data_IF_277872004774
#
_entry.id   IF_277872004774
#
_cell.length_a   1.000
_cell.length_b   1.000
_cell.length_c   1.000
_cell.angle_alpha   90.00
_cell.angle_beta   90.00
_cell.angle_gamma   90.00
#
_symmetry.space_group_name_H-M   'P 1'
#
loop_
_entity.id
_entity.type
_entity.pdbx_description
1 polymer ?
#
# COMPACT_ATOMS: atom_id res chain seq x y z
N UNK A 1 -30.47 -2.47 -10.55
CA UNK A 1 -29.92 -1.57 -9.68
C UNK A 1 -28.36 -1.42 -9.34
N UNK A 2 -27.79 -0.95 -10.00
CA UNK A 2 -25.96 -0.57 -9.28
C UNK A 2 -26.19 -0.13 -8.49
N UNK A 3 -25.81 -0.28 -7.15
CA UNK A 3 -25.46 0.48 -6.56
C UNK A 3 -24.27 1.54 -6.73
N UNK A 4 -24.47 2.52 -6.54
CA UNK A 4 -23.59 3.36 -7.27
C UNK A 4 -22.75 3.53 -5.86
N UNK A 5 -21.52 3.15 -5.99
CA UNK A 5 -20.64 3.33 -4.92
C UNK A 5 -19.74 4.61 -4.63
N UNK A 6 -19.57 5.77 -4.06
CA UNK A 6 -18.98 6.97 -4.16
C UNK A 6 -17.34 6.89 -3.08
N UNK A 7 -16.49 7.35 -3.88
CA UNK A 7 -15.33 7.09 -3.26
C UNK A 7 -15.35 8.42 -2.05
N UNK A 8 -14.44 8.37 -1.07
CA UNK A 8 -14.56 9.30 0.06
C UNK A 8 -13.88 10.47 -0.23
N UNK A 9 -12.96 10.25 -1.19
CA UNK A 9 -12.30 11.27 -1.93
C UNK A 9 -11.71 11.48 -3.12
N UNK A 10 -11.27 12.02 -3.73
CA UNK A 10 -11.17 12.10 -5.37
C UNK A 10 -12.13 12.19 -6.22
N UNK A 11 -11.93 12.28 -7.56
CA UNK A 11 -12.73 12.84 -8.59
C UNK A 11 -12.15 11.53 -9.49
N UNK A 12 -12.80 10.09 -9.14
CA UNK A 12 -12.91 8.77 -9.80
C UNK A 12 -13.97 8.76 -11.24
N UNK A 13 -13.30 8.46 -12.64
CA UNK A 13 -14.39 8.63 -13.74
C UNK A 13 -15.68 6.90 -13.63
N UNK A 14 -14.58 6.05 -12.64
CA UNK A 14 -15.31 5.03 -12.57
C UNK A 14 -14.82 4.25 -11.41
N UNK A 15 -15.87 3.96 -10.10
CA UNK A 15 -15.49 3.74 -8.78
C UNK A 15 -16.47 2.32 -9.00
N UNK A 16 -16.22 1.17 -8.31
CA UNK A 16 -16.35 -0.06 -8.21
C UNK A 16 -16.14 -0.87 -6.80
N UNK A 17 -17.28 -1.51 -6.32
CA UNK A 17 -16.48 -2.42 -4.88
C UNK A 17 -15.74 -3.32 -5.93
N UNK A 18 -14.66 -3.82 -4.98
CA UNK A 18 -13.09 -4.40 -5.40
C UNK A 18 -13.80 -5.87 -5.57
N UNK A 19 -14.38 -6.30 -4.94
CA UNK A 19 -15.18 -7.77 -4.58
C UNK A 19 -16.09 -7.96 -5.79
N UNK A 20 -16.49 -7.08 -6.41
CA UNK A 20 -17.45 -7.16 -7.74
C UNK A 20 -16.75 -7.21 -8.90
N UNK A 21 -15.55 -7.35 -9.22
CA UNK A 21 -14.70 -6.78 -10.36
C UNK A 21 -13.54 -7.70 -10.08
N UNK A 22 -13.06 -8.60 -9.19
CA UNK A 22 -12.30 -9.62 -8.65
C UNK A 22 -11.25 -10.00 -10.12
N UNK A 23 -12.72 -10.70 -11.16
CA UNK A 23 -11.74 -10.99 -12.64
C UNK A 23 -11.09 -10.04 -13.01
N UNK A 24 -10.97 -8.68 -12.80
CA UNK A 24 -10.36 -7.53 -13.22
C UNK A 24 -8.56 -6.70 -12.69
N UNK A 25 -8.93 -7.67 -10.98
CA UNK A 25 -7.59 -7.45 -10.42
C UNK A 25 -6.55 -8.18 -10.73
N UNK A 26 -5.29 -7.96 -10.06
CA UNK A 26 -4.17 -8.81 -10.42
C UNK A 26 -4.74 -10.19 -9.36
N UNK A 27 -4.46 -11.20 -10.18
CA UNK A 27 -4.48 -12.69 -8.72
C UNK A 27 -4.19 -13.13 -7.78
N UNK A 28 -2.76 -12.23 -6.85
CA UNK A 28 -3.22 -12.43 -5.41
C UNK A 28 -3.82 -11.28 -5.20
N UNK A 29 -4.54 -10.13 -5.56
CA UNK A 29 -5.64 -8.96 -4.93
C UNK A 29 -6.89 -9.55 -4.96
N UNK A 30 -7.17 -10.47 -5.77
CA UNK A 30 -8.60 -10.77 -6.41
C UNK A 30 -8.62 -12.06 -5.08
N UNK A 31 -7.75 -13.01 -5.25
CA UNK A 31 -7.71 -14.25 -4.04
C UNK A 31 -7.91 -13.63 -2.42
N UNK A 32 -6.76 -12.75 -2.38
CA UNK A 32 -7.21 -12.16 -1.12
C UNK A 32 -8.53 -11.62 -0.56
N UNK A 33 -8.72 -10.91 -1.30
CA UNK A 33 -10.27 -9.81 -1.26
C UNK A 33 -10.81 -10.91 -0.77
N UNK A 34 -10.90 -12.32 -1.55
CA UNK A 34 -11.86 -13.33 -1.49
C UNK A 34 -11.89 -14.31 0.03
N UNK A 35 -10.63 -14.49 0.24
CA UNK A 35 -10.42 -15.11 1.46
C UNK A 35 -10.21 -13.98 2.46
N UNK A 36 -10.34 -13.00 2.89
CA UNK A 36 -9.93 -12.18 3.52
C UNK A 36 -11.16 -12.41 5.09
N UNK A 37 -10.23 -12.71 6.35
CA UNK A 37 -10.72 -12.54 7.60
C UNK A 37 -11.61 -11.97 7.96
N UNK A 38 -12.17 -10.98 7.23
CA UNK A 38 -13.33 -9.78 7.92
C UNK A 38 -13.69 -9.54 6.68
N UNK A 39 -15.15 -10.32 6.53
CA UNK A 39 -16.12 -9.54 5.22
C UNK A 39 -16.47 -8.29 5.43
N UNK A 40 -16.71 -7.55 6.55
CA UNK A 40 -16.64 -6.03 6.45
C UNK A 40 -16.02 -5.00 5.81
N UNK A 41 -14.43 -5.88 6.18
CA UNK A 41 -13.59 -4.80 5.66
C UNK A 41 -13.42 -5.34 4.08
N UNK A 42 -12.94 -6.70 3.81
CA UNK A 42 -12.96 -6.54 2.14
C UNK A 42 -14.20 -6.35 1.68
N UNK A 43 -15.43 -5.85 2.15
CA UNK A 43 -16.61 -5.30 1.55
C UNK A 43 -16.48 -3.77 1.33
N UNK A 44 -15.46 -3.21 2.36
CA UNK A 44 -15.85 -1.83 2.53
C UNK A 44 -14.30 -1.23 0.87
N UNK A 45 -13.90 -2.25 0.38
CA UNK A 45 -12.42 -2.05 -0.34
C UNK A 45 -13.52 -1.50 -1.56
N UNK A 46 -12.71 -0.38 -2.30
CA UNK A 46 -13.69 0.68 -3.32
C UNK A 46 -12.36 0.50 -4.60
N UNK A 47 -11.97 -0.26 -5.40
CA UNK A 47 -11.80 -0.37 -6.81
C UNK A 47 -12.04 1.42 -7.37
N UNK A 48 -11.09 2.14 -7.63
CA UNK A 48 -10.99 3.63 -8.47
C UNK A 48 -10.14 3.31 -9.50
N UNK A 49 -10.77 3.17 -10.80
CA UNK A 49 -10.02 3.38 -12.40
C UNK A 49 -9.16 4.49 -12.56
N UNK A 50 -7.81 4.36 -12.91
CA UNK A 50 -7.12 5.28 -12.86
C UNK A 50 -6.12 4.99 -14.41
N UNK A 51 -5.75 6.28 -15.20
CA UNK A 51 -4.92 5.96 -16.09
C UNK A 51 -3.28 5.56 -15.91
N UNK A 52 -2.87 4.14 -16.41
CA UNK A 52 -1.66 3.85 -15.47
C UNK A 52 -0.13 4.79 -16.10
N UNK A 53 -0.62 5.38 -17.09
CA UNK A 53 0.34 6.80 -17.44
C UNK A 53 0.72 8.00 -16.27
N UNK A 54 -0.54 7.96 -15.60
CA UNK A 54 -0.56 8.84 -14.46
C UNK A 54 -0.21 7.89 -12.85
N UNK A 55 0.38 6.96 -12.72
CA UNK A 55 0.27 6.86 -11.71
C UNK A 55 1.52 7.11 -10.79
N UNK A 56 2.18 7.65 -11.09
CA UNK A 56 3.11 8.34 -10.37
C UNK A 56 2.64 9.27 -9.12
N UNK A 57 2.80 9.57 -8.09
CA UNK A 57 2.13 9.59 -6.93
C UNK A 57 1.69 11.44 -7.10
N UNK A 58 2.49 11.95 -7.26
CA UNK A 58 2.43 13.73 -7.89
C UNK A 58 1.29 14.11 -8.71
N UNK A 59 1.64 13.61 -10.00
CA UNK A 59 0.86 13.18 -10.99
C UNK A 59 -0.78 12.74 -10.91
N UNK A 60 -0.58 11.64 -9.98
CA UNK A 60 -1.65 11.20 -9.43
C UNK A 60 -2.77 11.96 -8.81
N UNK A 61 -2.21 12.72 -8.01
CA UNK A 61 -3.04 13.09 -6.74
C UNK A 61 -3.42 14.50 -7.40
N UNK A 62 -3.00 14.90 -8.25
CA UNK A 62 -3.53 16.46 -8.81
C UNK A 62 -4.41 15.94 -10.20
N UNK A 63 -4.42 14.54 -10.91
CA UNK A 63 -5.12 14.77 -11.32
C UNK A 63 -6.32 13.79 -11.19
N UNK A 64 -6.63 13.41 -9.91
CA UNK A 64 -7.77 12.52 -9.66
C UNK A 64 -8.15 13.52 -8.13
N UNK A 65 -7.40 14.35 -8.26
CA UNK A 65 -8.42 15.42 -6.90
C UNK A 65 -7.93 14.59 -5.69
N UNK A 66 -7.13 13.78 -5.14
CA UNK A 66 -6.36 12.52 -4.41
C UNK A 66 -5.87 13.25 -3.27
N UNK A 67 -6.27 13.48 -1.75
CA UNK A 67 -5.37 13.82 -1.23
C UNK A 67 -3.98 13.19 -0.97
N UNK A 68 -2.99 14.11 -0.67
CA UNK A 68 -1.75 12.98 -0.94
C UNK A 68 -1.57 12.37 0.37
N UNK A 69 -1.98 13.27 1.82
CA UNK A 69 -2.18 12.55 3.28
C UNK A 69 -3.17 11.53 3.54
N UNK A 70 -4.29 10.95 2.22
CA UNK A 70 -4.61 9.76 2.24
C UNK A 70 -3.50 9.00 1.07
N UNK A 71 -2.49 9.07 0.59
CA UNK A 71 -2.05 8.31 0.04
C UNK A 71 -1.15 7.35 0.42
N UNK A 72 -1.39 5.92 0.51
CA UNK A 72 -0.45 5.13 1.37
C UNK A 72 0.71 4.32 0.36
N UNK A 73 1.87 4.34 0.58
CA UNK A 73 2.80 3.72 -0.30
C UNK A 73 3.15 2.45 0.16
N UNK A 74 3.00 1.33 -0.07
CA UNK A 74 3.36 -0.40 0.11
C UNK A 74 4.79 -0.47 -0.57
N UNK A 75 5.81 -0.92 0.25
CA UNK A 75 7.25 -0.34 -0.23
C UNK A 75 8.14 -2.08 0.42
N UNK A 76 8.45 -2.67 -0.69
CA UNK A 76 8.76 -4.22 -0.57
C UNK A 76 10.33 -3.77 0.42
N UNK A 77 10.84 -4.14 1.45
CA UNK A 77 12.38 -3.94 1.80
C UNK A 77 12.66 -5.82 2.09
N UNK A 78 14.39 -5.59 1.91
CA UNK A 78 14.90 -7.24 2.29
C UNK A 78 15.71 -6.73 3.26
N UNK A 79 15.16 -7.93 4.16
CA UNK A 79 15.87 -7.85 5.68
C UNK A 79 16.76 -8.85 5.80
N UNK A 80 18.50 -8.62 5.84
CA UNK A 80 19.24 -9.87 6.20
C UNK A 80 19.73 -9.95 7.61
N UNK A 81 19.99 -11.04 7.92
CA UNK A 81 20.26 -11.87 9.40
C UNK A 81 21.32 -13.01 8.39
N UNK A 82 22.29 -14.00 9.06
CA UNK A 82 23.14 -14.89 9.01
C UNK A 82 22.99 -15.47 7.94
N UNK A 83 23.22 -14.79 7.11
CA UNK A 83 23.55 -15.52 5.60
C UNK A 83 21.76 -15.35 5.19
N UNK A 84 20.65 -15.20 5.87
CA UNK A 84 19.30 -15.36 5.35
C UNK A 84 18.84 -13.73 4.94
N UNK A 85 18.08 -13.81 3.88
CA UNK A 85 16.94 -12.83 3.30
C UNK A 85 15.42 -13.09 3.83
N UNK A 86 15.11 -11.99 4.89
CA UNK A 86 13.43 -12.30 4.70
C UNK A 86 13.16 -10.95 3.76
N UNK A 87 12.01 -11.42 3.13
CA UNK A 87 11.41 -9.97 2.67
C UNK A 87 9.85 -9.57 3.52
N UNK A 88 10.21 -7.99 3.29
CA UNK A 88 8.84 -8.01 4.24
C UNK A 88 8.17 -6.52 3.22
N UNK A 89 6.62 -6.62 2.94
CA UNK A 89 6.23 -5.25 2.63
C UNK A 89 6.43 -4.34 4.25
N UNK A 90 6.14 -2.38 3.18
CA UNK A 90 6.00 -2.08 4.67
C UNK A 90 4.94 -1.05 4.41
N UNK A 91 3.99 -0.34 4.88
CA UNK A 91 2.75 0.59 4.38
C UNK A 91 3.47 1.73 5.31
N UNK A 92 2.83 2.84 4.66
CA UNK A 92 3.71 4.50 5.12
C UNK A 92 2.91 5.38 4.57
N UNK A 93 2.24 6.27 5.00
CA UNK A 93 1.62 7.96 4.19
C UNK A 93 2.64 8.48 3.14
N UNK A 94 2.45 8.96 2.12
CA UNK A 94 2.99 9.27 1.03
C UNK A 94 3.43 10.92 1.40
N UNK A 95 3.39 11.69 2.56
CA UNK A 95 3.67 12.46 3.28
C UNK A 95 4.53 12.01 4.11
N UNK A 96 4.97 10.82 4.40
CA UNK A 96 5.84 10.14 5.30
C UNK A 96 7.16 9.25 4.93
N UNK A 97 8.09 9.23 5.18
CA UNK A 97 9.31 8.37 4.58
C UNK A 97 9.81 7.15 5.69
N UNK A 98 9.51 6.08 4.93
CA UNK A 98 9.71 4.76 5.89
C UNK A 98 11.36 5.00 6.57
N UNK A 99 11.28 4.57 7.50
CA UNK A 99 13.06 4.28 8.15
C UNK A 99 13.29 2.93 8.09
N UNK A 100 13.93 2.81 6.73
CA UNK A 100 14.59 1.08 6.64
C UNK A 100 15.55 0.79 7.66
N UNK A 101 16.39 2.12 7.88
CA UNK A 101 18.05 1.89 8.83
C UNK A 101 17.76 1.76 9.95
N UNK A 102 16.70 2.10 10.61
CA UNK A 102 15.85 2.06 12.14
C UNK A 102 15.23 1.35 12.53
N UNK A 103 14.09 1.71 12.08
CA UNK A 103 12.62 1.35 12.45
C UNK A 103 12.60 -0.38 11.60
N UNK A 104 12.80 -0.36 10.60
CA UNK A 104 12.00 -1.63 10.07
C UNK A 104 13.07 -2.72 10.48
N UNK A 105 14.89 -2.28 10.16
CA UNK A 105 15.80 -3.26 10.72
C UNK A 105 15.75 -3.51 11.87
N UNK A 106 15.77 -3.07 13.00
CA UNK A 106 15.15 -2.93 14.33
C UNK A 106 14.37 -4.15 14.25
N UNK A 107 13.02 -3.60 13.96
CA UNK A 107 11.80 -4.55 13.80
C UNK A 107 11.80 -6.36 13.60
N UNK A 108 12.41 -6.27 12.55
CA UNK A 108 12.75 -7.53 11.71
C UNK A 108 14.15 -7.91 12.36
N UNK A 109 14.67 -7.73 13.35
CA UNK A 109 15.74 -8.11 14.16
C UNK A 109 16.87 -8.39 13.08
N UNK A 110 17.41 -7.54 12.27
CA UNK A 110 18.14 -7.67 10.82
C UNK A 110 19.47 -6.93 11.28
N UNK A 111 20.67 -7.67 10.23
CA UNK A 111 21.59 -7.03 10.84
C UNK A 111 21.61 -5.68 9.49
N UNK A 112 21.16 -5.86 8.39
CA UNK A 112 20.93 -5.04 7.39
C UNK A 112 19.64 -5.24 6.94
N UNK A 113 19.02 -3.83 6.57
CA UNK A 113 17.82 -4.01 5.84
C UNK A 113 17.97 -2.90 4.24
N UNK A 114 17.46 -3.00 3.52
CA UNK A 114 17.31 -2.10 2.15
C UNK A 114 15.96 -2.47 1.71
N UNK A 115 15.74 -1.57 0.48
CA UNK A 115 14.47 -1.29 -0.33
C UNK A 115 14.68 -3.21 -1.04
N UNK A 116 14.01 -4.03 -1.86
CA UNK A 116 14.49 -4.70 -2.70
C UNK A 116 14.41 -4.52 -3.80
N UNK A 117 15.48 -5.16 -4.38
CA UNK A 117 15.27 -5.24 -6.01
C UNK A 117 14.18 -4.81 -6.49
N UNK A 118 13.59 -4.34 -7.73
CA UNK A 118 12.44 -4.16 -7.81
C UNK A 118 11.62 -5.23 -8.73
N UNK A 119 12.71 -5.66 -9.82
CA UNK A 119 12.20 -7.20 -10.14
C UNK A 119 11.84 -8.17 -9.08
N UNK A 120 12.56 -8.42 -8.09
CA UNK A 120 12.52 -9.29 -7.42
C UNK A 120 11.05 -8.90 -6.48
N UNK A 121 10.81 -7.68 -6.03
CA UNK A 121 9.70 -7.49 -5.41
C UNK A 121 8.28 -7.63 -6.87
N UNK A 122 8.40 -7.74 -7.53
CA UNK A 122 7.42 -8.02 -8.57
C UNK A 122 6.95 -9.27 -9.10
N UNK A 123 8.25 -10.12 -9.14
CA UNK A 123 8.24 -11.77 -9.60
C UNK A 123 7.68 -12.39 -7.67
N UNK A 124 8.02 -11.60 -6.72
CA UNK A 124 7.80 -12.57 -5.54
C UNK A 124 6.30 -11.89 -5.28
N UNK A 125 6.04 -10.69 -5.51
CA UNK A 125 4.19 -10.32 -5.21
C UNK A 125 3.57 -10.86 -6.29
N UNK A 126 3.73 -10.68 -7.25
CA UNK A 126 2.71 -11.66 -9.36
C UNK A 126 2.34 -9.89 -9.26
N UNK A 127 2.63 -9.00 -8.75
CA UNK A 127 2.05 -7.54 -8.82
C UNK A 127 2.69 -6.85 -9.80
N UNK A 128 2.33 -6.09 -10.29
CA UNK A 128 3.40 -4.64 -11.71
C UNK A 128 3.81 -4.32 -10.87
N UNK A 129 4.58 -3.46 -11.45
CA UNK A 129 5.36 -2.13 -11.18
C UNK A 129 4.91 -1.16 -10.51
N UNK A 130 5.04 -0.28 -9.83
CA UNK A 130 4.00 0.83 -9.54
C UNK A 130 2.87 0.57 -8.99
N UNK A 131 2.34 -0.43 -8.98
CA UNK A 131 1.00 -1.49 -8.75
C UNK A 131 1.11 -2.15 -7.53
N UNK A 132 1.97 -2.20 -6.61
CA UNK A 132 2.49 -3.13 -5.41
C UNK A 132 1.32 -2.52 -4.37
N UNK A 133 0.99 -3.79 -3.56
CA UNK A 133 -0.53 -3.01 -2.52
C UNK A 133 -0.21 -4.12 -1.22
N UNK A 134 -0.51 -3.45 -0.14
CA UNK A 134 -0.55 -4.34 0.81
C UNK A 134 -1.71 -5.90 0.45
N UNK A 135 -2.73 -5.86 0.19
CA UNK A 135 -3.35 -6.69 -0.09
C UNK A 135 -2.91 -7.82 -1.30
N UNK A 136 -3.03 -8.79 -0.46
CA UNK A 136 -2.50 -10.35 -1.46
C UNK A 136 -0.52 -10.36 -1.55
N UNK A 137 -0.15 -10.04 -0.55
CA UNK A 137 1.26 -10.44 -0.33
C UNK A 137 1.75 -11.63 0.23
N UNK A 138 2.67 -12.61 -0.29
CA UNK A 138 2.69 -13.68 0.34
C UNK A 138 2.76 -13.84 1.96
N UNK A 139 1.90 -15.03 1.89
CA UNK A 139 1.53 -15.09 3.30
C UNK A 139 2.43 -15.67 4.73
N UNK A 140 3.79 -15.69 4.05
CA UNK A 140 4.78 -15.56 5.17
C UNK A 140 5.60 -14.38 5.28
N UNK A 141 5.12 -12.97 4.64
CA UNK A 141 5.73 -11.95 4.70
C UNK A 141 5.40 -10.69 5.95
N UNK A 142 6.19 -10.83 6.43
CA UNK A 142 5.36 -9.70 7.50
C UNK A 142 5.26 -8.31 6.65
N UNK A 143 4.25 -7.61 7.09
CA UNK A 143 3.44 -6.70 6.75
C UNK A 143 3.35 -5.77 7.50
N UNK A 144 4.41 -4.35 7.85
CA UNK A 144 4.87 -3.53 8.53
C UNK A 144 4.31 -2.05 8.33
N UNK A 145 2.79 -1.84 8.73
CA UNK A 145 2.35 -0.57 9.08
C UNK A 145 2.39 0.39 9.55
N UNK A 146 2.50 1.66 9.28
CA UNK A 146 2.90 2.55 10.25
C UNK A 146 1.30 3.24 10.80
N UNK A 147 1.84 3.32 12.18
CA UNK A 147 0.05 3.83 13.05
C UNK A 147 -0.14 5.01 12.58
N UNK A 148 0.20 6.06 11.74
CA UNK A 148 -0.69 7.15 11.13
C UNK A 148 -1.65 6.57 9.60
N UNK A 149 -1.20 5.09 8.36
CA UNK A 149 -1.90 5.05 8.22
C UNK A 149 -3.22 4.22 8.60
N UNK A 150 -3.24 3.46 9.79
CA UNK A 150 -4.16 2.83 10.46
C UNK A 150 -5.11 3.85 11.58
N UNK A 151 -4.76 4.73 11.50
CA UNK A 151 -5.40 5.74 12.09
C UNK A 151 -6.10 6.57 11.20
N UNK A 152 -5.53 6.52 9.87
CA UNK A 152 -6.35 7.24 8.95
C UNK A 152 -7.65 6.68 8.35
N UNK A 153 -9.15 7.69 8.33
CA UNK A 153 -9.93 7.06 7.73
C UNK A 153 -10.25 6.41 7.18
N UNK A 154 -9.37 6.95 5.63
CA UNK A 154 -9.27 5.80 4.58
C UNK A 154 -8.08 6.30 4.34
N UNK A 155 -7.79 5.04 3.63
CA UNK A 155 -6.15 5.17 2.57
C UNK A 155 -6.46 4.88 1.33
N UNK A 156 -5.76 5.42 0.47
CA UNK A 156 -5.71 5.49 -0.90
C UNK A 156 -3.96 4.17 -0.98
N UNK A 157 -4.28 2.94 -1.93
CA UNK A 157 -2.99 2.14 -2.09
C UNK A 157 -3.42 1.00 -3.75
N UNK A 158 -1.84 0.57 -4.30
CA UNK A 158 -1.77 -0.21 -5.21
C UNK A 158 -3.17 -0.84 -5.31
N UNK A 159 -2.91 -1.45 -6.53
CA UNK A 159 -4.47 -2.06 -7.10
C UNK A 159 -4.09 -3.52 -7.31
N UNK A 160 -2.26 -3.60 -6.98
CA UNK A 160 -1.66 -5.08 -8.02
C UNK A 160 -1.54 -4.78 -9.67
N UNK A 161 -1.88 -3.93 -10.08
CA UNK A 161 -1.70 -3.10 -11.31
C UNK A 161 -1.79 -1.95 -11.45
N UNK A 162 -0.62 -1.52 -12.36
CA UNK A 162 -0.42 -0.27 -12.57
C UNK A 162 -1.31 0.57 -12.84
N UNK A 163 -2.67 0.17 -13.24
CA UNK A 163 -3.54 0.70 -13.89
C UNK A 163 -4.49 0.75 -12.13
N UNK A 164 -5.72 1.69 -12.12
CA UNK A 164 -6.29 1.97 -11.18
C UNK A 164 -5.73 1.64 -9.25
N UNK A 165 -6.10 1.52 -8.64
CA UNK A 165 -5.89 1.97 -6.97
C UNK A 165 -6.89 1.47 -6.27
N UNK A 166 -7.04 1.10 -4.80
CA UNK A 166 -8.02 0.67 -3.70
C UNK A 166 -7.81 1.67 -2.82
N UNK A 167 -9.21 1.82 -2.82
CA UNK A 167 -9.44 2.81 -1.45
C UNK A 167 -10.21 1.80 -0.01
N UNK A 168 -9.68 2.19 1.00
CA UNK A 168 -10.30 1.24 2.22
C UNK A 168 -9.84 1.69 3.32
N UNK A 169 -10.70 1.58 4.19
CA UNK A 169 -10.50 2.06 6.10
C UNK A 169 -8.77 1.85 6.34
N UNK A 170 -8.34 2.92 6.67
CA UNK A 170 -6.91 2.16 7.30
C UNK A 170 -6.46 1.08 8.08
N UNK A 171 -7.51 0.99 9.26
CA UNK A 171 -7.57 -0.10 10.32
C UNK A 171 -7.97 -1.14 9.50
N UNK A 172 -8.51 -1.07 8.23
CA UNK A 172 -8.44 -2.29 7.59
C UNK A 172 -7.56 -3.57 7.07
N UNK A 173 -6.62 -2.52 6.95
CA UNK A 173 -5.20 -3.25 6.47
C UNK A 173 -4.33 -3.48 7.87
N UNK A 174 -4.52 -3.33 8.59
CA UNK A 174 -4.19 -4.11 9.88
C UNK A 174 -4.95 -5.52 10.40
N UNK A 175 -5.93 -5.60 9.40
CA UNK A 175 -6.31 -7.45 9.13
C UNK A 175 -5.75 -8.36 8.45
N UNK A 176 -4.95 -7.86 7.64
CA UNK A 176 -4.31 -8.53 6.87
C UNK A 176 -3.71 -9.57 7.01
N UNK A 177 -3.51 -10.66 6.26
CA UNK A 177 -2.46 -11.49 6.93
C UNK A 177 -0.86 -10.62 7.25
N UNK A 178 -0.27 -11.59 8.42
CA UNK A 178 1.10 -10.59 8.30
C UNK A 178 0.92 -9.10 9.01
N UNK A 179 0.49 -8.76 9.00
CA UNK A 179 -0.05 -7.40 9.63
C UNK A 179 0.08 -6.78 10.88
N UNK A 180 1.58 -5.97 10.99
CA UNK A 180 1.91 -5.64 12.63
C UNK A 180 2.30 -3.83 12.32
N UNK A 181 1.21 -3.48 13.56
CA UNK A 181 1.57 -1.87 13.33
C UNK A 181 2.44 -1.46 13.84
N UNK A 182 3.73 -0.87 13.48
CA UNK A 182 4.76 -0.36 14.00
C UNK A 182 4.60 0.83 14.23
N UNK A 183 4.41 1.78 15.77
CA UNK A 183 4.80 2.78 15.91
C UNK A 183 6.55 3.51 15.79
N UNK A 184 6.26 4.57 14.72
CA UNK A 184 7.60 5.24 14.22
C UNK A 184 8.07 4.65 13.47
N UNK A 185 7.65 3.92 12.39
CA UNK A 185 8.16 3.30 11.36
C UNK A 185 8.16 4.18 10.31
N UNK A 186 7.52 4.96 9.97
CA UNK A 186 7.87 6.23 9.59
C UNK A 186 8.34 8.00 10.21
N UNK A 187 8.95 8.18 8.98
CA UNK A 187 9.38 9.95 9.93
C UNK A 187 8.37 10.97 8.72
N UNK A 188 8.25 12.01 9.16
CA UNK A 188 7.55 13.26 8.40
C UNK A 188 8.72 13.55 7.77
N UNK A 189 8.89 14.03 6.36
CA UNK A 189 9.67 14.27 5.85
C UNK A 189 9.83 16.02 5.95
N UNK A 190 10.55 16.59 6.41
CA UNK A 190 10.53 18.06 6.81
C UNK A 190 11.19 18.86 5.30
N UNK A 191 10.20 19.48 5.26
CA UNK A 191 10.60 20.49 3.90
C UNK A 191 11.71 20.79 3.80
N UNK A 192 12.23 20.69 2.51
CA UNK A 192 13.71 21.54 2.42
C UNK A 192 13.15 22.91 2.95
N UNK A 193 14.00 23.19 4.03
CA UNK A 193 14.74 24.63 4.66
C UNK A 193 14.97 25.58 3.12
N UNK A 194 13.96 26.61 2.62
CA UNK A 194 14.08 27.07 1.66
C UNK A 194 15.06 28.07 2.32
N UNK A 195 16.67 28.00 1.97
CA UNK A 195 17.96 28.45 2.16
C UNK A 195 18.02 29.30 1.65
N UNK A 196 17.57 30.79 1.52
CA UNK A 196 18.09 31.90 1.05
C UNK A 196 19.21 31.75 0.88
N UNK A 197 19.52 32.57 -0.84
CA UNK A 197 20.72 32.85 -1.19
C UNK A 197 20.05 33.61 -2.46
#
# INVERSE_FOLDING_TARGET
MSDQVTPPFGNFPTVRRALDIRDELAPPVAEALGGWDAPEAAGAVLYVDTDPEKADTAVFCETYDAPLEYSANCVVVAAKRGGEVTMAACVVLATTRLDVNQAVRKHLGARKASFAPMDAAVEATGMEYGGITPVGLPGDWPLLIDEAVVAAPHVLVGSGRRRGKLILPGRALAALPGAEVVPGLAAVVAEPSSVEA
#
